data_IF_348295463063
#
_entry.id   IF_348295463063
#
_cell.length_a   1.000
_cell.length_b   1.000
_cell.length_c   1.000
_cell.angle_alpha   90.00
_cell.angle_beta   90.00
_cell.angle_gamma   90.00
#
_symmetry.space_group_name_H-M   'P 1'
#
loop_
_entity.id
_entity.type
_entity.pdbx_description
1 polymer ?
#
# COMPACT_ATOMS: atom_id res chain seq x y z
N UNK A 1 12.06 -3.18 19.26
CA UNK A 1 11.34 -3.53 18.06
C UNK A 1 10.84 -2.46 17.58
N UNK A 2 10.91 -2.60 16.42
CA UNK A 2 10.49 -1.46 15.07
C UNK A 2 9.56 -0.71 15.09
N UNK A 3 8.14 -0.96 15.09
CA UNK A 3 6.89 -1.12 15.33
C UNK A 3 6.43 -0.36 16.67
N UNK A 4 7.49 -1.14 17.80
CA UNK A 4 6.70 -0.73 18.72
C UNK A 4 7.28 0.83 19.06
N UNK A 5 8.24 1.14 18.84
CA UNK A 5 8.82 2.61 18.74
C UNK A 5 7.61 3.36 17.93
N UNK A 6 7.54 2.85 16.77
CA UNK A 6 6.95 3.96 15.83
C UNK A 6 5.47 3.85 16.45
N UNK A 7 5.19 3.42 16.90
CA UNK A 7 3.46 3.08 17.83
C UNK A 7 3.42 4.56 18.49
N UNK A 8 4.55 4.29 19.84
CA UNK A 8 4.42 5.08 21.11
C UNK A 8 4.50 6.15 20.33
N UNK A 9 5.34 6.02 19.75
CA UNK A 9 5.39 8.30 18.63
C UNK A 9 3.92 8.29 18.47
N UNK A 10 3.70 7.55 17.63
CA UNK A 10 2.59 8.09 17.11
C UNK A 10 1.09 8.19 18.11
N UNK A 11 1.30 7.35 19.11
CA UNK A 11 0.54 7.83 20.00
C UNK A 11 0.40 8.72 20.70
N UNK A 12 1.40 9.49 20.93
CA UNK A 12 1.61 10.71 21.10
C UNK A 12 1.28 11.68 19.94
N UNK A 13 1.52 11.43 19.22
CA UNK A 13 1.56 12.53 18.25
C UNK A 13 -0.35 12.63 18.24
N UNK A 14 -1.22 11.43 18.52
CA UNK A 14 -2.26 11.41 18.17
C UNK A 14 -3.14 12.02 20.00
N UNK A 15 -2.30 11.82 21.08
CA UNK A 15 -2.46 12.57 22.27
C UNK A 15 -2.49 13.97 22.14
N UNK A 16 -1.63 14.67 21.25
CA UNK A 16 -1.84 16.24 21.25
C UNK A 16 -3.05 16.86 20.26
N UNK A 17 -3.65 15.63 19.75
CA UNK A 17 -4.26 15.90 18.42
C UNK A 17 -6.23 16.37 19.27
N UNK A 18 -6.77 17.08 18.35
CA UNK A 18 -7.73 17.76 18.67
C UNK A 18 -8.68 17.30 16.98
N UNK A 19 -10.04 16.95 17.24
CA UNK A 19 -10.42 16.95 15.66
C UNK A 19 -11.32 18.24 15.02
N UNK A 20 -11.10 19.34 15.87
CA UNK A 20 -11.70 20.84 14.89
C UNK A 20 -10.30 21.61 15.51
N UNK A 21 -9.12 21.06 15.89
CA UNK A 21 -8.07 21.90 15.50
C UNK A 21 -7.41 22.83 14.44
N UNK A 22 -7.18 24.01 14.96
CA UNK A 22 -6.55 25.29 13.73
C UNK A 22 -5.40 25.08 13.17
N UNK A 23 -4.63 24.04 13.75
CA UNK A 23 -3.29 23.75 13.38
C UNK A 23 -3.57 22.30 12.76
N UNK A 24 -2.33 22.48 11.72
CA UNK A 24 -1.88 20.98 11.06
C UNK A 24 -0.55 21.04 10.83
N UNK A 25 0.24 19.92 10.51
CA UNK A 25 1.52 19.60 10.08
C UNK A 25 1.62 18.92 8.44
N UNK A 26 2.76 19.86 7.60
CA UNK A 26 2.81 19.06 6.55
C UNK A 26 4.15 19.21 6.00
N UNK A 27 4.99 18.55 5.23
CA UNK A 27 5.99 18.35 5.15
C UNK A 27 6.51 19.95 4.15
N UNK A 28 7.21 20.53 4.14
CA UNK A 28 7.74 21.72 3.64
C UNK A 28 7.99 21.53 1.85
N UNK A 29 8.83 20.11 1.77
CA UNK A 29 9.33 19.84 0.68
C UNK A 29 7.98 19.57 -0.31
N UNK A 30 7.21 18.42 0.33
CA UNK A 30 6.44 18.20 -0.69
C UNK A 30 4.60 18.42 -0.61
N UNK A 31 4.63 19.66 0.54
CA UNK A 31 3.50 19.86 1.00
C UNK A 31 2.57 19.35 1.50
N UNK A 32 2.31 17.89 1.95
CA UNK A 32 1.91 16.79 1.42
C UNK A 32 1.72 15.98 3.27
N UNK A 33 0.52 15.95 4.23
CA UNK A 33 0.47 15.78 5.32
C UNK A 33 1.82 14.42 5.59
N UNK A 34 2.95 14.09 6.51
CA UNK A 34 4.31 13.07 6.29
C UNK A 34 2.74 12.13 7.09
N UNK A 35 3.30 11.04 6.97
CA UNK A 35 2.04 9.73 7.42
C UNK A 35 2.08 9.67 8.80
N UNK A 36 2.53 10.16 9.49
CA UNK A 36 2.72 9.86 11.20
C UNK A 36 1.44 11.14 11.68
N UNK A 37 1.66 12.02 10.98
CA UNK A 37 0.59 12.92 11.22
C UNK A 37 -0.24 13.79 10.19
N UNK A 38 -0.39 12.47 9.38
CA UNK A 38 -1.77 12.74 8.51
C UNK A 38 -3.08 12.10 8.84
N UNK A 39 -3.76 13.43 8.59
CA UNK A 39 -5.25 14.06 8.80
C UNK A 39 -5.49 14.14 10.43
N UNK A 40 -4.36 14.56 10.89
CA UNK A 40 -4.73 15.21 12.70
C UNK A 40 -4.55 16.61 12.59
N UNK A 41 -4.99 17.19 13.24
CA UNK A 41 -5.39 18.71 13.30
C UNK A 41 -5.10 18.64 15.05
N UNK A 42 -4.71 20.00 15.29
CA UNK A 42 -4.23 20.54 16.84
C UNK A 42 -4.72 21.83 17.04
N UNK A 43 -5.28 21.73 18.19
CA UNK A 43 -5.72 23.29 19.16
C UNK A 43 -5.01 24.19 19.10
N UNK A 44 -3.01 23.94 19.13
CA UNK A 44 -2.75 25.51 18.73
C UNK A 44 -1.11 25.26 18.48
N UNK A 45 -0.53 25.94 18.23
CA UNK A 45 1.02 25.90 17.68
C UNK A 45 1.74 25.41 18.30
N UNK A 46 1.88 25.64 19.26
CA UNK A 46 2.59 24.32 20.53
C UNK A 46 2.63 22.93 20.08
N UNK A 47 0.93 22.93 20.12
CA UNK A 47 0.88 21.23 20.10
C UNK A 47 1.35 20.57 18.73
N UNK A 48 1.04 21.58 18.00
CA UNK A 48 1.25 21.11 16.64
C UNK A 48 2.90 21.23 16.10
N UNK A 49 3.46 22.18 16.96
CA UNK A 49 4.92 22.12 16.63
C UNK A 49 5.38 21.18 17.66
N UNK A 50 5.07 19.91 18.59
CA UNK A 50 5.08 19.35 19.40
C UNK A 50 5.58 17.99 18.25
N UNK A 51 4.33 18.14 17.53
CA UNK A 51 3.76 16.76 17.00
C UNK A 51 4.50 16.81 15.75
N UNK A 52 5.23 17.80 15.59
CA UNK A 52 6.06 18.34 13.99
C UNK A 52 7.25 17.45 14.50
N UNK A 53 7.94 17.80 15.38
CA UNK A 53 9.13 17.23 16.55
C UNK A 53 8.88 15.37 16.12
N UNK A 54 7.76 15.25 16.95
CA UNK A 54 7.51 13.39 16.92
C UNK A 54 7.04 13.37 16.07
N UNK A 55 7.18 13.63 14.39
CA UNK A 55 7.32 13.44 13.24
C UNK A 55 8.58 13.55 12.88
N UNK A 56 8.97 14.14 13.02
CA UNK A 56 10.73 14.12 12.68
C UNK A 56 11.62 12.78 13.39
N UNK A 57 11.23 12.98 14.25
CA UNK A 57 11.77 11.66 15.27
C UNK A 57 11.01 9.79 14.33
N UNK A 58 9.50 10.39 14.05
CA UNK A 58 9.11 9.05 13.41
C UNK A 58 9.93 9.01 12.52
N UNK A 59 10.49 9.54 11.55
CA UNK A 59 10.81 9.41 10.43
C UNK A 59 12.76 8.89 10.20
N UNK A 60 13.34 9.47 11.83
CA UNK A 60 14.41 9.27 12.00
C UNK A 60 14.72 7.78 12.64
N UNK A 61 13.50 7.64 13.10
CA UNK A 61 13.32 5.66 13.37
C UNK A 61 13.36 4.69 12.21
N UNK A 62 12.46 5.55 11.46
CA UNK A 62 12.84 4.49 9.63
C UNK A 62 13.83 4.59 8.97
N UNK A 63 14.79 5.80 9.53
CA UNK A 63 16.05 5.92 8.68
C UNK A 63 17.12 5.74 8.76
N UNK A 64 16.83 4.92 10.08
CA UNK A 64 17.94 3.98 10.74
C UNK A 64 18.13 2.76 9.80
N UNK A 65 17.24 2.11 9.00
CA UNK A 65 17.03 1.01 8.20
C UNK A 65 17.36 1.42 6.81
N UNK A 66 16.81 2.59 6.40
CA UNK A 66 17.26 3.00 5.06
C UNK A 66 18.05 4.43 4.87
N UNK A 67 19.42 4.59 5.16
CA UNK A 67 19.97 5.69 4.98
C UNK A 67 19.88 6.89 4.00
N UNK A 68 19.29 5.92 3.05
CA UNK A 68 19.05 7.23 1.79
C UNK A 68 17.25 7.84 1.79
N UNK A 69 16.45 7.46 2.56
CA UNK A 69 15.23 7.97 3.23
C UNK A 69 15.02 9.69 3.38
N UNK A 70 14.20 10.48 2.53
CA UNK A 70 14.51 11.98 2.17
C UNK A 70 14.26 12.22 3.92
N UNK A 71 14.98 13.34 4.06
CA UNK A 71 14.67 14.14 5.19
C UNK A 71 13.60 14.65 4.92
N UNK A 72 12.20 14.57 5.64
CA UNK A 72 10.77 15.78 6.18
C UNK A 72 11.38 16.19 7.00
N UNK A 73 10.86 17.50 6.25
CA UNK A 73 10.75 19.13 7.32
C UNK A 73 9.28 19.55 7.58
N UNK A 74 9.20 18.72 8.55
CA UNK A 74 7.51 18.82 8.91
C UNK A 74 7.30 20.29 9.19
N UNK A 75 6.64 21.25 8.92
CA UNK A 75 6.09 22.54 8.96
C UNK A 75 4.93 22.30 9.39
N UNK A 76 4.26 23.68 10.63
CA UNK A 76 3.12 23.70 11.29
C UNK A 76 2.94 24.87 10.35
N UNK A 77 1.36 24.81 9.96
CA UNK A 77 0.39 25.52 9.57
C UNK A 77 -0.42 25.67 10.16
N UNK A 78 -1.50 27.10 10.18
CA UNK A 78 -2.94 27.25 10.17
C UNK A 78 -3.65 26.65 9.04
N UNK A 79 -4.58 26.14 9.69
CA UNK A 79 -5.55 25.28 8.26
C UNK A 79 -6.87 26.68 7.70
N UNK A 80 -7.07 27.62 8.12
CA UNK A 80 -7.73 28.90 8.03
C UNK A 80 -7.10 29.47 6.67
N UNK A 81 -5.08 29.65 7.07
CA UNK A 81 -4.55 30.53 5.94
C UNK A 81 -4.18 29.25 4.44
N UNK A 82 -4.28 27.51 4.62
CA UNK A 82 -3.97 27.03 3.93
C UNK A 82 -2.81 26.45 3.91
N UNK A 83 -1.77 25.37 3.77
CA UNK A 83 -0.66 24.79 3.70
C UNK A 83 0.37 25.86 3.02
N UNK A 84 1.50 25.75 3.58
CA UNK A 84 2.60 26.84 2.99
C UNK A 84 2.85 25.95 1.14
N UNK A 85 2.73 26.83 0.64
CA UNK A 85 3.32 26.96 -0.62
C UNK A 85 4.74 25.91 -0.87
N UNK A 86 4.04 24.50 -1.36
CA UNK A 86 5.47 23.79 -1.31
C UNK A 86 6.85 24.11 -2.22
N UNK A 87 8.00 24.17 -1.89
CA UNK A 87 9.38 24.48 -2.75
C UNK A 87 8.68 23.77 -4.04
N UNK A 88 9.22 24.74 -5.22
CA UNK A 88 9.02 24.30 -6.35
C UNK A 88 9.19 23.26 -6.54
N UNK A 89 7.91 22.22 -7.24
CA UNK A 89 7.51 20.84 -7.23
C UNK A 89 8.19 19.99 -8.10
N UNK A 90 9.52 20.12 -8.04
CA UNK A 90 10.26 18.94 -8.47
C UNK A 90 10.89 18.08 -6.89
N UNK A 91 9.71 17.27 -6.29
CA UNK A 91 9.22 16.45 -5.39
C UNK A 91 9.95 15.21 -6.40
N UNK A 92 11.45 14.81 -6.34
CA UNK A 92 12.03 13.92 -6.99
C UNK A 92 11.23 12.84 -6.52
N UNK A 93 10.86 12.04 -7.87
CA UNK A 93 10.03 10.70 -7.97
C UNK A 93 10.16 9.95 -7.00
N UNK A 94 11.99 9.52 -6.62
CA UNK A 94 12.14 8.89 -5.83
C UNK A 94 12.23 9.29 -4.45
N UNK A 95 12.05 10.34 -4.59
CA UNK A 95 11.27 11.34 -2.96
C UNK A 95 10.00 10.48 -2.67
N UNK A 96 8.91 10.48 -3.26
CA UNK A 96 7.58 10.26 -3.37
C UNK A 96 7.81 8.85 -3.40
N UNK A 97 8.40 7.68 -3.85
CA UNK A 97 8.34 6.47 -3.84
C UNK A 97 8.70 6.18 -3.06
N UNK A 98 10.16 6.64 -2.10
CA UNK A 98 10.93 6.04 -1.24
C UNK A 98 9.77 6.40 -0.03
N UNK A 99 9.22 7.44 0.51
CA UNK A 99 8.07 7.74 1.27
C UNK A 99 6.92 7.23 0.87
N UNK A 100 6.52 6.62 0.10
CA UNK A 100 5.26 5.10 -0.06
C UNK A 100 5.59 4.08 0.27
N UNK A 101 7.24 3.53 0.32
CA UNK A 101 7.46 2.40 1.20
C UNK A 101 7.63 2.36 2.80
N UNK A 102 8.17 3.55 2.78
CA UNK A 102 8.39 4.14 4.48
C UNK A 102 7.12 3.94 5.04
N UNK A 103 6.40 4.58 4.23
CA UNK A 103 4.57 5.12 5.57
C UNK A 103 4.82 3.56 5.38
N UNK A 104 4.29 2.64 4.01
CA UNK A 104 4.13 1.15 3.79
C UNK A 104 4.44 0.66 4.87
N UNK A 105 5.65 0.27 5.07
CA UNK A 105 6.38 -0.42 6.00
C UNK A 105 6.62 0.02 7.44
N UNK A 106 6.46 1.42 7.74
CA UNK A 106 6.09 1.91 9.06
C UNK A 106 4.67 1.17 9.86
N UNK A 107 3.69 1.51 8.86
CA UNK A 107 2.21 1.44 8.89
C UNK A 107 2.11 -0.52 9.59
N UNK A 108 2.95 -1.10 8.76
CA UNK A 108 2.98 -2.42 8.61
C UNK A 108 3.66 -3.05 10.12
N UNK A 109 4.41 -2.66 10.33
CA UNK A 109 5.65 -2.74 11.72
C UNK A 109 4.91 -2.17 12.90
N UNK A 110 4.32 -0.95 13.05
CA UNK A 110 3.07 -0.69 13.84
C UNK A 110 1.72 -1.80 14.12
N UNK A 111 1.40 -1.95 12.77
CA UNK A 111 0.43 -3.11 13.41
C UNK A 111 0.85 -4.39 13.87
N UNK A 112 2.18 -5.06 13.22
CA UNK A 112 2.92 -6.65 13.60
C UNK A 112 3.44 -6.59 15.69
N UNK A 113 3.45 -4.84 15.31
CA UNK A 113 3.60 -4.70 16.70
C UNK A 113 2.24 -4.72 18.03
N UNK A 114 1.23 -3.91 17.67
CA UNK A 114 0.01 -3.76 18.26
C UNK A 114 -0.90 -5.11 18.25
N UNK A 115 -0.59 -6.10 17.27
CA UNK A 115 -1.43 -6.88 17.01
C UNK A 115 -0.17 -8.05 17.66
N UNK A 116 1.04 -7.91 18.39
CA UNK A 116 1.68 -9.36 19.03
C UNK A 116 2.48 -9.99 18.37
N UNK A 117 2.67 -9.78 16.59
CA UNK A 117 3.13 -10.58 15.94
C UNK A 117 4.85 -10.45 16.25
N UNK A 118 5.32 -10.43 17.07
CA UNK A 118 6.74 -10.21 17.20
C UNK A 118 7.57 -10.84 16.61
N UNK A 119 7.52 -12.35 16.38
CA UNK A 119 8.31 -13.40 15.48
C UNK A 119 8.54 -12.91 14.19
N UNK A 120 7.41 -12.42 13.53
CA UNK A 120 7.17 -12.14 12.11
C UNK A 120 7.48 -10.64 11.82
N UNK A 121 7.90 -9.56 12.95
CA UNK A 121 8.61 -8.19 13.08
C UNK A 121 9.96 -8.77 13.10
N UNK A 122 10.36 -9.14 13.30
CA UNK A 122 12.10 -10.16 14.18
C UNK A 122 12.45 -10.68 12.90
N UNK A 123 11.81 -11.33 12.20
CA UNK A 123 12.25 -12.25 10.78
C UNK A 123 12.11 -11.52 9.70
N UNK A 124 11.53 -10.21 10.12
CA UNK A 124 11.17 -9.21 8.34
C UNK A 124 12.59 -8.50 8.65
N UNK A 125 13.27 -7.96 10.04
CA UNK A 125 13.87 -7.20 10.52
C UNK A 125 15.37 -8.12 9.67
N UNK A 126 15.80 -8.97 10.66
CA UNK A 126 16.47 -10.01 9.77
C UNK A 126 17.12 -10.33 8.69
N UNK A 127 15.84 -10.35 7.95
CA UNK A 127 15.86 -10.91 5.91
C UNK A 127 16.39 -9.53 5.75
N UNK A 128 15.30 -8.21 6.13
CA UNK A 128 15.82 -6.86 5.78
C UNK A 128 17.37 -6.98 5.90
N UNK A 129 18.12 -6.70 7.01
CA UNK A 129 19.37 -6.14 7.49
C UNK A 129 20.37 -7.31 6.39
N UNK A 130 20.19 -9.21 6.57
CA UNK A 130 20.87 -9.42 5.57
C UNK A 130 20.69 -9.01 4.38
N UNK A 131 19.73 -8.74 3.46
CA UNK A 131 19.40 -8.26 1.95
C UNK A 131 20.24 -7.15 1.53
N UNK A 132 20.08 -5.93 2.60
CA UNK A 132 20.62 -4.73 2.95
C UNK A 132 22.36 -5.10 2.06
N UNK A 133 22.62 -5.96 3.05
CA UNK A 133 24.04 -5.82 2.83
C UNK A 133 24.82 -5.91 1.52
N UNK A 134 24.27 -6.57 0.58
CA UNK A 134 24.06 -7.09 -0.58
C UNK A 134 23.31 -5.51 -1.80
N UNK A 135 22.60 -5.00 -1.18
CA UNK A 135 22.09 -3.91 -2.09
C UNK A 135 22.95 -2.50 -1.89
N UNK A 136 23.13 -2.09 -3.71
CA UNK A 136 24.04 -1.21 -4.09
C UNK A 136 22.99 -0.04 -4.52
N UNK A 137 21.99 -0.35 -5.12
CA UNK A 137 20.81 1.03 -5.83
C UNK A 137 20.76 1.46 -3.94
N UNK A 138 20.06 2.45 -4.23
CA UNK A 138 19.49 3.54 -3.47
C UNK A 138 17.85 3.32 -3.56
N UNK A 139 17.30 2.64 -4.75
CA UNK A 139 16.05 2.35 -4.78
C UNK A 139 15.63 0.67 -4.35
N UNK A 140 17.06 0.35 -4.06
CA UNK A 140 16.59 -0.80 -3.11
C UNK A 140 16.76 -1.16 -2.28
N UNK A 141 16.54 -0.46 -1.49
CA UNK A 141 16.61 -0.63 0.16
C UNK A 141 15.10 -0.44 0.74
N UNK A 142 14.45 0.57 0.73
CA UNK A 142 13.42 0.99 0.42
C UNK A 142 12.25 -0.25 -0.21
N UNK A 143 12.49 -0.60 -1.23
CA UNK A 143 11.86 -2.21 -1.92
C UNK A 143 12.30 -2.80 -0.52
N UNK A 144 14.06 -3.64 -0.82
CA UNK A 144 14.07 -4.61 -0.15
C UNK A 144 13.08 -5.21 1.21
N UNK A 145 12.82 -3.56 2.20
CA UNK A 145 12.45 -3.57 3.25
C UNK A 145 10.54 -4.31 3.20
N UNK A 146 9.80 -3.56 1.99
CA UNK A 146 8.87 -3.94 1.46
C UNK A 146 8.51 -5.27 1.29
N UNK A 147 9.54 -5.99 0.69
CA UNK A 147 9.67 -7.17 0.44
C UNK A 147 10.22 -8.25 1.57
N UNK A 148 10.65 -7.93 2.12
CA UNK A 148 11.23 -8.66 3.76
C UNK A 148 10.03 -9.22 4.43
N UNK A 149 9.16 -7.77 4.54
CA UNK A 149 7.99 -7.67 5.37
C UNK A 149 7.23 -9.14 4.56
N UNK A 150 6.97 -8.82 3.44
CA UNK A 150 6.07 -9.84 2.68
C UNK A 150 6.05 -10.90 2.50
N UNK A 151 7.48 -11.54 2.52
CA UNK A 151 8.16 -12.57 2.74
C UNK A 151 7.78 -13.08 3.79
N UNK A 152 7.89 -12.51 5.15
CA UNK A 152 7.38 -13.14 6.33
C UNK A 152 6.37 -13.29 6.57
N UNK A 153 5.68 -12.21 6.17
CA UNK A 153 3.72 -12.43 6.62
C UNK A 153 3.87 -13.71 5.33
N UNK A 154 4.15 -13.98 4.44
CA UNK A 154 3.60 -15.27 3.84
C UNK A 154 4.16 -16.61 4.19
N UNK A 155 5.34 -16.30 4.91
CA UNK A 155 5.49 -17.64 5.73
C UNK A 155 5.43 -17.93 6.69
N UNK A 156 4.74 -17.14 7.69
CA UNK A 156 4.91 -16.55 9.04
C UNK A 156 2.95 -16.41 9.26
N UNK A 157 2.90 -15.79 8.46
CA UNK A 157 0.82 -15.57 8.79
C UNK A 157 0.26 -16.11 7.99
N UNK A 158 -1.00 -16.81 8.66
CA UNK A 158 -2.21 -17.05 7.71
C UNK A 158 -2.20 -16.25 7.35
N UNK A 159 -3.52 -16.92 6.09
CA UNK A 159 -4.44 -15.71 5.45
C UNK A 159 -5.31 -14.55 5.88
N UNK A 160 -6.14 -15.20 7.35
CA UNK A 160 -6.94 -14.39 8.04
C UNK A 160 -5.46 -13.65 8.96
N UNK A 161 -4.45 -13.95 9.80
CA UNK A 161 -3.51 -13.16 10.46
C UNK A 161 -2.88 -11.90 9.70
N UNK A 162 -2.76 -12.44 8.08
CA UNK A 162 -2.35 -11.17 7.39
C UNK A 162 -3.41 -10.43 6.80
N UNK A 163 -4.76 -10.90 6.86
CA UNK A 163 -6.08 -9.51 6.96
C UNK A 163 -5.93 -8.73 7.69
N UNK A 164 -6.11 -8.77 8.74
CA UNK A 164 -5.85 -8.70 10.53
C UNK A 164 -4.59 -7.19 10.30
N UNK A 165 -3.52 -7.99 10.02
CA UNK A 165 -1.98 -6.57 9.53
C UNK A 165 -2.64 -5.77 8.66
N UNK A 166 -3.05 -6.13 7.72
CA UNK A 166 -3.27 -5.19 6.72
C UNK A 166 -4.83 -4.37 6.56
N UNK A 167 -5.41 -4.57 7.65
CA UNK A 167 -6.59 -3.77 7.88
C UNK A 167 -5.50 -2.94 9.33
N UNK A 168 -5.44 -3.72 10.15
CA UNK A 168 -4.62 -2.32 11.42
C UNK A 168 -3.67 -1.51 10.53
N UNK A 169 -2.86 -2.08 9.50
CA UNK A 169 -1.83 -0.70 9.12
C UNK A 169 -2.58 -0.27 8.17
N UNK A 170 -3.43 -0.04 7.40
CA UNK A 170 -4.35 0.43 6.64
C UNK A 170 -5.42 1.37 7.43
N UNK A 171 -5.70 1.32 8.24
CA UNK A 171 -6.53 2.08 10.05
C UNK A 171 -5.61 3.14 10.68
N UNK A 172 -4.07 2.57 9.93
CA UNK A 172 -2.87 3.92 10.74
C UNK A 172 -3.09 5.18 10.09
N UNK A 173 -3.41 4.81 8.52
CA UNK A 173 -4.12 6.14 7.29
C UNK A 173 -5.05 6.57 7.15
N UNK A 174 -5.21 8.10 6.86
CA UNK A 174 -6.48 9.02 6.83
C UNK A 174 -6.89 8.39 5.79
N UNK A 175 -8.33 8.23 6.14
CA UNK A 175 -9.65 7.49 4.78
C UNK A 175 -9.57 7.78 4.04
N UNK A 176 -9.73 7.71 2.49
CA UNK A 176 -9.71 8.33 1.82
C UNK A 176 -11.36 8.00 0.57
N UNK A 177 -12.17 8.07 1.43
CA UNK A 177 -13.29 7.71 0.14
C UNK A 177 -13.61 8.38 -1.36
N UNK A 178 -13.49 6.88 -1.91
CA UNK A 178 -13.67 7.14 -3.45
C UNK A 178 -14.90 6.40 -3.96
N UNK A 179 -15.50 6.57 -5.20
CA UNK A 179 -16.50 6.05 -5.66
C UNK A 179 -16.04 5.09 -6.29
N UNK A 180 -14.44 5.51 -7.07
CA UNK A 180 -13.56 4.02 -8.06
C UNK A 180 -12.42 4.18 -6.92
N UNK A 181 -12.83 2.90 -5.97
CA UNK A 181 -11.08 2.70 -4.92
C UNK A 181 -10.17 2.17 -5.70
N UNK A 182 -10.51 1.06 -6.64
CA UNK A 182 -9.89 0.18 -7.41
C UNK A 182 -8.93 1.36 -8.28
N UNK A 183 -9.40 1.71 -9.61
CA UNK A 183 -9.07 3.07 -10.14
C UNK A 183 -7.63 4.06 -9.16
N UNK A 184 -8.51 4.40 -8.22
CA UNK A 184 -7.90 5.67 -7.06
C UNK A 184 -6.87 5.31 -6.47
N UNK A 185 -6.29 3.86 -6.51
CA UNK A 185 -5.29 3.18 -5.74
C UNK A 185 -4.31 2.70 -6.90
N UNK A 186 -4.58 2.18 -8.19
CA UNK A 186 -3.68 2.57 -9.23
C UNK A 186 -3.35 4.24 -9.31
N UNK A 187 -4.43 4.68 -9.75
CA UNK A 187 -3.58 6.62 -9.92
C UNK A 187 -2.61 6.93 -8.69
N UNK A 188 -2.95 6.46 -7.88
CA UNK A 188 -2.24 6.21 -6.62
C UNK A 188 -0.53 5.89 -6.72
N UNK A 189 -0.58 4.75 -6.67
CA UNK A 189 0.66 4.00 -7.25
C UNK A 189 1.46 4.69 -8.67
N UNK A 190 0.77 4.90 -9.68
CA UNK A 190 1.39 5.58 -10.40
C UNK A 190 2.07 6.86 -10.51
N UNK A 191 0.79 8.00 -9.63
CA UNK A 191 1.85 9.27 -9.11
C UNK A 191 3.01 8.98 -8.44
N UNK A 192 2.91 8.10 -7.73
CA UNK A 192 4.41 7.92 -6.82
C UNK A 192 5.35 6.95 -7.58
N UNK A 193 5.26 6.45 -8.64
CA UNK A 193 6.29 5.64 -9.56
C UNK A 193 6.50 4.36 -8.73
N UNK A 194 5.23 3.72 -8.56
CA UNK A 194 5.22 2.36 -7.84
C UNK A 194 4.80 1.60 -9.12
N UNK A 195 4.34 1.89 -10.15
CA UNK A 195 3.69 1.35 -10.88
C UNK A 195 3.57 2.06 -12.29
N UNK A 196 3.50 1.87 -13.68
CA UNK A 196 3.78 2.99 -15.03
C UNK A 196 2.01 2.03 -16.12
N UNK A 197 1.61 2.85 -16.50
CA UNK A 197 0.91 3.14 -17.35
C UNK A 197 -0.77 1.89 -17.31
N UNK A 198 -0.89 2.14 -16.64
CA UNK A 198 -2.19 1.25 -15.62
C UNK A 198 -3.46 1.35 -16.43
N UNK A 199 -4.48 0.08 -16.03
CA UNK A 199 -5.92 -0.38 -16.47
C UNK A 199 -7.04 -1.06 -15.99
N UNK A 200 -8.06 -0.26 -15.31
CA UNK A 200 -8.50 -1.15 -14.71
C UNK A 200 -9.98 -1.27 -15.56
N UNK A 201 -10.64 -2.95 -15.24
CA UNK A 201 -11.61 -2.87 -16.22
C UNK A 201 -11.98 -4.01 -14.75
N UNK A 202 -14.11 -3.41 -14.54
CA UNK A 202 -15.22 -4.77 -13.52
C UNK A 202 -15.11 -5.79 -14.45
N UNK A 203 -14.94 -6.86 -14.08
CA UNK A 203 -15.41 -8.03 -14.47
C UNK A 203 -16.68 -8.33 -14.23
N UNK A 204 -17.88 -8.61 -15.28
CA UNK A 204 -18.94 -8.96 -14.63
C UNK A 204 -19.13 -10.47 -14.10
N UNK A 205 -20.45 -10.69 -13.22
CA UNK A 205 -19.99 -11.89 -12.60
C UNK A 205 -20.75 -13.19 -13.17
N UNK A 206 -21.51 -12.73 -14.45
CA UNK A 206 -21.21 -14.06 -15.31
C UNK A 206 -19.94 -14.58 -16.01
N UNK A 207 -18.62 -13.42 -16.52
CA UNK A 207 -17.66 -14.12 -16.51
C UNK A 207 -16.66 -14.14 -15.59
N UNK A 208 -16.82 -13.89 -14.28
CA UNK A 208 -16.16 -14.38 -13.21
C UNK A 208 -16.12 -15.56 -12.60
N UNK A 209 -17.82 -15.88 -13.27
CA UNK A 209 -18.29 -17.65 -12.50
C UNK A 209 -18.13 -18.52 -13.69
N UNK A 210 -17.22 -18.04 -14.56
CA UNK A 210 -17.25 -18.97 -15.98
C UNK A 210 -18.89 -19.41 -16.53
N UNK A 211 -19.82 -18.83 -16.35
CA UNK A 211 -21.09 -18.86 -16.81
C UNK A 211 -21.57 -18.30 -17.83
N UNK A 212 -20.94 -17.77 -18.86
CA UNK A 212 -20.98 -16.67 -19.67
C UNK A 212 -21.44 -17.35 -20.95
N UNK A 213 -22.77 -17.82 -21.03
CA UNK A 213 -23.57 -18.33 -22.42
C UNK A 213 -23.27 -16.82 -23.25
N UNK A 214 -23.94 -17.23 -24.32
CA UNK A 214 -23.95 -15.76 -25.30
C UNK A 214 -25.28 -14.95 -25.32
N UNK A 215 -26.12 -15.36 -24.28
CA UNK A 215 -27.08 -14.73 -24.23
C UNK A 215 -27.54 -13.71 -23.17
N UNK A 216 -26.80 -13.38 -22.42
CA UNK A 216 -26.60 -12.59 -21.01
C UNK A 216 -26.69 -10.88 -21.64
N UNK A 217 -27.97 -10.71 -22.22
CA UNK A 217 -28.39 -8.89 -22.17
C UNK A 217 -28.39 -9.05 -20.63
N UNK A 218 -27.37 -8.32 -19.68
CA UNK A 218 -27.51 -7.63 -18.46
C UNK A 218 -27.90 -6.44 -18.56
N UNK A 219 -29.32 -5.72 -18.10
CA UNK A 219 -29.53 -4.35 -17.73
C UNK A 219 -28.32 -3.60 -16.88
N UNK A 220 -27.44 -2.69 -17.36
CA UNK A 220 -26.52 -1.95 -16.80
C UNK A 220 -27.01 -1.10 -15.64
N UNK A 221 -28.27 -1.37 -14.99
CA UNK A 221 -28.41 -0.35 -13.84
C UNK A 221 -29.26 -0.94 -13.16
N UNK A 222 -28.70 -2.06 -12.40
CA UNK A 222 -29.42 -2.87 -10.75
C UNK A 222 -28.31 -3.48 -9.84
N UNK A 223 -27.30 -2.45 -9.94
CA UNK A 223 -26.17 -2.64 -8.57
C UNK A 223 -26.57 -1.83 -7.47
N UNK A 224 -27.29 -2.26 -6.37
CA UNK A 224 -27.36 -2.07 -4.89
C UNK A 224 -25.73 -2.10 -4.22
N UNK A 225 -24.92 -1.12 -3.83
CA UNK A 225 -23.62 -1.19 -3.64
C UNK A 225 -23.57 -2.37 -2.51
N UNK A 226 -24.07 -3.40 -2.47
CA UNK A 226 -23.65 -4.68 -1.38
C UNK A 226 -23.56 -5.83 -2.09
N UNK A 227 -23.23 -5.65 -3.91
CA UNK A 227 -22.73 -7.09 -4.26
C UNK A 227 -20.91 -7.15 -4.30
N UNK A 228 -21.12 -8.71 -4.00
CA UNK A 228 -19.13 -8.38 -4.76
C UNK A 228 -19.07 -8.48 -5.52
N UNK A 229 -18.17 -7.80 -6.44
CA UNK A 229 -17.70 -6.95 -7.29
C UNK A 229 -15.87 -7.79 -7.87
N UNK A 230 -15.62 -8.19 -9.21
CA UNK A 230 -14.42 -8.98 -9.52
C UNK A 230 -13.90 -7.63 -10.30
N UNK A 231 -12.60 -7.25 -10.69
CA UNK A 231 -11.74 -6.44 -11.12
C UNK A 231 -10.62 -7.53 -11.88
N UNK A 232 -10.49 -6.85 -13.23
CA UNK A 232 -8.92 -7.11 -13.65
C UNK A 232 -8.08 -5.71 -14.28
N UNK A 233 -7.15 -5.87 -13.33
CA UNK A 233 -5.93 -5.04 -13.60
C UNK A 233 -4.86 -4.84 -14.53
N UNK A 234 -4.34 -4.44 -15.06
CA UNK A 234 -3.02 -4.04 -15.70
C UNK A 234 -1.91 -2.83 -15.46
N UNK A 235 -0.63 -3.65 -15.36
CA UNK A 235 -0.17 -2.01 -15.08
C UNK A 235 1.59 -3.03 -15.65
N UNK A 236 2.29 -1.50 -16.20
CA UNK A 236 3.65 -2.41 -15.82
C UNK A 236 4.67 -1.75 -14.80
N UNK A 237 6.32 -1.97 -15.32
CA UNK A 237 7.09 -1.33 -14.30
C UNK A 237 7.11 -1.41 -12.94
N UNK A 238 6.35 -2.61 -12.30
CA UNK A 238 5.85 -2.87 -11.20
C UNK A 238 7.37 -3.22 -10.63
N UNK A 239 7.68 -2.36 -9.35
CA UNK A 239 8.77 -2.15 -8.73
C UNK A 239 9.31 -2.85 -7.95
N UNK A 240 8.08 -4.37 -7.44
CA UNK A 240 8.55 -5.36 -6.61
C UNK A 240 8.61 -6.76 -7.51
N UNK A 241 8.51 -6.66 -8.71
CA UNK A 241 7.88 -7.97 -9.61
C UNK A 241 9.01 -8.24 -9.90
N UNK A 242 10.54 -7.75 -9.90
CA UNK A 242 11.79 -8.38 -10.57
C UNK A 242 12.09 -9.57 -9.75
N UNK A 243 11.84 -9.54 -8.30
CA UNK A 243 12.77 -10.82 -7.19
C UNK A 243 11.93 -11.78 -6.60
N UNK A 244 10.41 -12.60 -7.58
CA UNK A 244 9.57 -13.13 -6.77
C UNK A 244 9.17 -14.26 -7.24
N UNK A 245 8.97 -14.48 -8.98
CA UNK A 245 8.47 -15.60 -9.55
C UNK A 245 6.70 -15.48 -8.79
N UNK A 246 6.30 -14.37 -7.83
CA UNK A 246 4.78 -14.18 -7.65
C UNK A 246 4.87 -12.88 -7.79
N UNK A 247 3.75 -11.89 -7.96
CA UNK A 247 3.02 -10.88 -8.14
C UNK A 247 3.18 -10.82 -6.49
N UNK A 248 4.02 -9.80 -5.84
CA UNK A 248 3.70 -8.83 -4.77
C UNK A 248 2.46 -7.93 -4.95
N UNK A 249 1.49 -8.51 -3.70
CA UNK A 249 0.46 -7.28 -3.45
C UNK A 249 0.40 -6.32 -2.42
N UNK A 250 1.04 -6.74 -1.32
CA UNK A 250 0.74 -6.35 -0.14
C UNK A 250 0.71 -4.66 0.01
N UNK A 251 1.63 -3.71 -0.90
CA UNK A 251 1.42 -2.08 -0.74
C UNK A 251 0.41 -2.23 -1.39
N UNK A 252 -0.52 -2.95 -2.51
CA UNK A 252 -1.71 -2.67 -3.27
C UNK A 252 -3.09 -2.52 -2.10
N UNK A 253 -2.24 -4.23 -1.22
CA UNK A 253 -3.84 -4.62 -0.68
C UNK A 253 -3.42 -3.24 0.67
N UNK A 254 -2.06 -2.62 1.17
CA UNK A 254 -2.74 -1.76 2.46
C UNK A 254 -3.29 -0.41 1.72
N UNK A 255 -2.86 -0.33 0.44
CA UNK A 255 -3.69 0.76 -0.22
C UNK A 255 -5.06 1.12 -0.59
N UNK A 256 -5.35 0.08 -1.11
CA UNK A 256 -6.67 -0.54 -0.99
C UNK A 256 -7.91 -0.78 0.06
N UNK A 257 -7.38 -1.64 0.79
CA UNK A 257 -8.07 -1.25 2.11
C UNK A 257 -8.21 -0.16 2.99
N UNK A 258 -7.51 0.38 2.90
CA UNK A 258 -7.61 2.18 3.30
C UNK A 258 -8.60 2.47 2.76
N UNK A 259 -8.99 2.73 1.80
CA UNK A 259 -9.87 3.26 0.81
C UNK A 259 -11.47 2.73 0.96
N UNK A 260 -11.52 1.55 0.92
CA UNK A 260 -12.21 0.81 1.48
C UNK A 260 -12.58 -0.55 3.33
N UNK A 261 -12.85 0.32 3.93
CA UNK A 261 -12.51 -0.21 5.37
C UNK A 261 -13.79 -1.51 5.46
N UNK A 262 -14.53 -0.60 4.86
CA UNK A 262 -16.17 -1.44 4.99
C UNK A 262 -16.42 -3.29 4.03
N UNK A 263 -15.06 -3.41 3.36
CA UNK A 263 -15.03 -4.37 2.22
C UNK A 263 -13.88 -4.96 2.68
N UNK A 264 -14.51 -6.76 2.52
CA UNK A 264 -12.92 -7.63 2.28
C UNK A 264 -12.74 -7.32 0.50
N UNK A 265 -11.23 -7.53 1.00
CA UNK A 265 -10.09 -7.05 -0.56
C UNK A 265 -9.55 -8.99 -0.51
N UNK A 266 -10.07 -9.27 -1.64
CA UNK A 266 -9.23 -10.86 -2.21
C UNK A 266 -8.12 -10.25 -3.18
N UNK A 267 -7.32 -11.00 -3.52
CA UNK A 267 -6.75 -11.14 -4.54
C UNK A 267 -6.84 -12.68 -5.52
N UNK A 268 -6.60 -12.89 -6.80
CA UNK A 268 -7.46 -14.20 -7.17
C UNK A 268 -6.07 -14.65 -7.78
N UNK A 269 -5.34 -13.88 -8.72
CA UNK A 269 -4.36 -14.98 -9.35
C UNK A 269 -3.53 -13.56 -10.02
N UNK A 270 -2.54 -13.62 -10.41
CA UNK A 270 -1.58 -13.03 -11.70
C UNK A 270 -0.59 -13.50 -12.38
N UNK A 271 -0.77 -12.73 -13.80
CA UNK A 271 -0.32 -13.07 -15.13
C UNK A 271 1.13 -12.23 -15.41
N UNK A 272 2.11 -12.61 -15.56
CA UNK A 272 3.28 -12.16 -16.25
C UNK A 272 2.71 -11.84 -17.72
N UNK A 273 2.89 -10.79 -18.42
CA UNK A 273 2.66 -10.18 -19.63
C UNK A 273 3.45 -10.05 -20.27
N UNK A 274 3.58 -9.61 -21.71
CA UNK A 274 5.28 -8.85 -22.48
C UNK A 274 5.49 -7.95 -21.74
N UNK A 275 6.75 -7.55 -21.94
CA UNK A 275 7.23 -6.12 -22.19
C UNK A 275 6.81 -5.78 -20.33
N UNK A 276 7.33 -6.20 -19.39
CA UNK A 276 7.48 -6.18 -18.08
C UNK A 276 6.16 -5.44 -17.17
N UNK A 277 5.05 -6.53 -17.98
CA UNK A 277 3.40 -5.61 -17.95
C UNK A 277 2.77 -6.83 -16.64
N UNK A 278 2.06 -7.03 -15.93
CA UNK A 278 1.29 -7.45 -14.75
C UNK A 278 -0.17 -7.59 -15.48
N UNK A 279 -0.60 -8.70 -15.13
CA UNK A 279 -2.12 -8.37 -14.88
C UNK A 279 -2.61 -9.11 -13.97
N UNK A 280 -3.29 -8.42 -12.44
CA UNK A 280 -3.93 -9.33 -11.93
C UNK A 280 -5.59 -8.63 -11.82
N UNK A 281 -6.38 -9.84 -10.73
CA UNK A 281 -7.39 -10.01 -10.45
C UNK A 281 -7.34 -9.64 -9.15
N UNK A 282 -8.55 -9.00 -8.62
CA UNK A 282 -9.08 -8.79 -7.36
C UNK A 282 -10.47 -8.94 -7.38
N UNK A 283 -11.45 -9.10 -6.04
CA UNK A 283 -12.64 -9.49 -5.55
C UNK A 283 -12.53 -8.45 -4.61
N UNK A 284 -13.81 -7.90 -4.32
CA UNK A 284 -14.01 -6.49 -3.08
C UNK A 284 -15.61 -7.43 -3.14
N UNK A 285 -15.81 -7.80 -1.60
CA UNK A 285 -17.34 -8.13 -1.17
C UNK A 285 -17.44 -7.35 0.01
N UNK A 286 -18.42 -7.27 0.26
CA UNK A 286 -19.02 -6.96 2.05
C UNK A 286 -18.54 -7.46 3.03
N UNK A 287 -17.52 -6.74 3.83
CA UNK A 287 -17.55 -7.59 5.27
C UNK A 287 -18.40 -8.60 6.19
N UNK A 288 -20.02 -7.82 5.55
CA UNK A 288 -20.88 -8.63 6.80
C UNK A 288 -21.93 -9.76 5.95
N UNK A 289 -20.87 -10.44 4.88
CA UNK A 289 -21.11 -11.39 4.02
C UNK A 289 -21.04 -12.75 4.78
N UNK A 290 -22.05 -12.93 5.75
CA UNK A 290 -21.57 -14.43 6.29
C UNK A 290 -21.50 -15.89 5.47
N UNK A 291 -20.73 -15.47 4.32
CA UNK A 291 -20.27 -16.74 3.38
C UNK A 291 -18.81 -16.62 3.88
N UNK A 292 -18.15 -18.06 4.71
CA UNK A 292 -17.00 -18.35 4.63
C UNK A 292 -17.08 -18.57 3.22
N UNK A 293 -16.02 -17.88 2.33
CA UNK A 293 -15.80 -17.86 1.10
C UNK A 293 -14.15 -19.04 1.21
N UNK A 294 -14.51 -20.12 0.96
CA UNK A 294 -13.09 -20.92 0.84
C UNK A 294 -11.98 -20.66 -0.45
N UNK A 295 -10.60 -20.66 0.38
CA UNK A 295 -9.70 -19.74 -0.52
C UNK A 295 -8.80 -18.99 -0.04
N UNK A 296 -8.16 -18.92 0.99
CA UNK A 296 -7.13 -18.62 1.97
C UNK A 296 -6.30 -17.93 0.53
N UNK A 297 -6.02 -17.10 -0.06
CA UNK A 297 -5.63 -16.20 -0.89
C UNK A 297 -5.12 -15.38 0.03
N UNK A 298 -3.55 -15.22 0.25
CA UNK A 298 -3.24 -14.06 1.33
C UNK A 298 -3.28 -12.92 0.15
N UNK A 299 -3.18 -11.78 1.64
CA UNK A 299 -2.85 -10.36 0.63
C UNK A 299 -1.78 -9.66 0.31
N UNK A 300 -0.46 -10.80 0.46
CA UNK A 300 1.02 -10.49 0.77
C UNK A 300 1.26 -10.67 -0.78
N UNK A 301 1.36 -11.96 -1.26
CA UNK A 301 1.60 -12.12 -2.72
C UNK A 301 0.18 -12.93 -3.50
N UNK A 302 0.55 -12.93 -5.17
CA UNK A 302 -0.11 -14.10 -5.62
C UNK A 302 0.64 -14.27 -6.37
N UNK A 303 0.42 -15.80 -6.95
CA UNK A 303 1.36 -16.64 -8.10
C UNK A 303 1.25 -16.20 -9.47
N UNK A 304 2.16 -15.83 -10.18
CA UNK A 304 2.11 -15.21 -11.32
C UNK A 304 2.60 -17.03 -12.30
N UNK A 305 1.17 -16.88 -12.99
CA UNK A 305 1.14 -17.78 -14.01
C UNK A 305 2.10 -16.90 -14.71
N UNK A 306 3.17 -17.65 -15.67
CA UNK A 306 4.00 -17.66 -16.85
C UNK A 306 3.20 -17.67 -17.64
N UNK A 307 3.09 -17.09 -18.80
CA UNK A 307 2.42 -17.03 -20.14
C UNK A 307 3.99 -17.94 -21.13
N UNK A 308 3.79 -19.22 -20.58
CA UNK A 308 4.84 -20.06 -21.54
C UNK A 308 4.88 -19.84 -23.17
N UNK A 309 4.09 -19.00 -23.37
CA UNK A 309 4.01 -18.72 -25.19
C UNK A 309 5.51 -17.40 -25.24
N UNK A 310 5.77 -16.80 -23.66
CA UNK A 310 6.80 -15.64 -23.58
C UNK A 310 8.21 -16.31 -24.16
N UNK A 311 8.50 -17.41 -23.80
CA UNK A 311 9.78 -18.02 -24.08
C UNK A 311 9.69 -18.75 -25.32
N UNK A 312 9.10 -18.84 -26.02
CA UNK A 312 9.27 -19.36 -27.36
C UNK A 312 10.37 -18.96 -28.41
N UNK A 313 11.42 -18.15 -28.41
CA UNK A 313 12.03 -17.71 -29.51
C UNK A 313 11.74 -18.28 -30.81
N UNK A 314 11.18 -19.38 -31.32
CA UNK A 314 10.18 -19.45 -32.46
C UNK A 314 9.17 -18.91 -32.69
N UNK A 315 8.69 -17.70 -31.92
CA UNK A 315 7.76 -16.78 -32.24
C UNK A 315 8.23 -15.95 -33.02
N UNK A 316 8.96 -15.29 -33.85
CA UNK A 316 10.03 -14.32 -33.79
C UNK A 316 10.57 -14.68 -35.61
N UNK A 317 10.02 -15.91 -35.90
CA UNK A 317 10.15 -16.30 -36.97
C UNK A 317 9.22 -16.86 -37.52
N UNK A 318 8.26 -15.92 -38.18
CA UNK A 318 6.98 -16.45 -38.80
C UNK A 318 5.62 -15.74 -38.86
N UNK A 319 6.02 -14.50 -39.36
CA UNK A 319 4.80 -14.45 -40.85
C UNK A 319 5.61 -12.70 -41.32
#
# INVERSE_FOLDING_TARGET
MVGGTLRDIRAEIRSLACSDGDYAVVCGRTGSPPGAAAGQRFPDRRAAGEAAELTRDYRAALRRYDPNSPYDDPLVYEVAEGPPRAAEASADEYARYSAFCHDTAGALFEALSELGYREAETAAMETYLTLAEVVDDRDDFCLTLVWSLMSELDVRLSAAEQRAVVEAAAGLFCPTPTPNPVEATLRHLETVGFVEGYSVRPIPDAEATGTAGADARTDARTDGDDSSRTWELTFGDYALAERTGRIPTLPLAVALVRRTPERTVRFLDGEALSDGRWRLRLRMSPKNGAGHAPGSAGLVSVEAIENRWLNDPSASLGR
#
